data_IF_758877569622
#
_entry.id   IF_758877569622
#
_cell.length_a   1.000
_cell.length_b   1.000
_cell.length_c   1.000
_cell.angle_alpha   90.00
_cell.angle_beta   90.00
_cell.angle_gamma   90.00
#
_symmetry.space_group_name_H-M   'P 1'
#
loop_
_entity.id
_entity.type
_entity.pdbx_description
1 polymer ?
#
# COMPACT_ATOMS: atom_id res chain seq x y z
N UNK A 1 85.97 -25.53 -27.96
CA UNK A 1 86.47 -25.05 -27.37
C UNK A 1 85.69 -23.47 -27.30
N UNK A 2 85.37 -23.06 -25.76
CA UNK A 2 84.84 -22.05 -25.08
C UNK A 2 83.62 -20.92 -25.97
N UNK A 3 82.78 -20.49 -25.64
CA UNK A 3 81.63 -19.31 -25.62
C UNK A 3 80.75 -19.18 -26.97
N UNK A 4 79.59 -19.84 -26.71
CA UNK A 4 78.70 -19.64 -27.09
C UNK A 4 77.37 -20.30 -26.80
N UNK A 5 77.09 -20.73 -25.68
CA UNK A 5 76.07 -21.61 -25.32
C UNK A 5 75.49 -21.08 -23.72
N UNK A 6 75.19 -19.58 -23.56
CA UNK A 6 74.67 -18.61 -22.52
C UNK A 6 73.79 -17.80 -23.39
N UNK A 7 72.53 -17.49 -22.62
CA UNK A 7 71.95 -16.62 -22.53
C UNK A 7 70.64 -17.12 -24.07
N UNK A 8 69.83 -18.31 -23.06
CA UNK A 8 68.31 -18.07 -23.37
C UNK A 8 67.67 -19.02 -22.54
N UNK A 9 67.80 -18.90 -20.74
CA UNK A 9 67.36 -19.66 -20.01
C UNK A 9 67.17 -18.24 -19.02
N UNK A 10 66.86 -17.30 -18.98
CA UNK A 10 66.73 -16.31 -18.26
C UNK A 10 65.91 -15.41 -18.04
N UNK A 11 64.10 -15.34 -18.16
CA UNK A 11 63.09 -14.55 -17.85
C UNK A 11 62.06 -15.28 -17.23
N UNK A 12 61.89 -16.15 -16.51
CA UNK A 12 60.73 -16.38 -16.10
C UNK A 12 60.65 -16.53 -14.25
N UNK A 13 61.90 -15.69 -14.09
CA UNK A 13 62.17 -15.31 -12.30
C UNK A 13 60.25 -14.24 -12.08
N UNK A 14 59.97 -14.41 -10.66
CA UNK A 14 59.57 -14.01 -10.18
C UNK A 14 57.45 -13.09 -10.62
N UNK A 15 56.60 -14.42 -10.40
CA UNK A 15 55.45 -14.52 -10.03
C UNK A 15 55.15 -15.68 -9.73
N UNK A 16 55.13 -16.06 -8.61
CA UNK A 16 54.81 -17.11 -7.90
C UNK A 16 53.90 -16.16 -6.78
N UNK A 17 53.01 -15.58 -7.35
CA UNK A 17 51.51 -14.92 -6.95
C UNK A 17 50.59 -16.22 -6.43
N UNK A 18 50.78 -16.83 -4.91
CA UNK A 18 49.78 -17.15 -4.87
C UNK A 18 48.45 -16.50 -5.21
N UNK A 19 47.48 -17.49 -5.87
CA UNK A 19 46.68 -17.54 -5.96
C UNK A 19 45.79 -18.57 -5.22
N UNK A 20 45.73 -18.14 -4.27
CA UNK A 20 44.47 -18.02 -3.31
C UNK A 20 43.41 -17.89 -4.17
N UNK A 21 43.28 -19.11 -4.87
CA UNK A 21 41.52 -19.22 -5.32
C UNK A 21 40.95 -19.51 -3.88
N UNK A 22 40.55 -18.38 -3.44
CA UNK A 22 39.36 -17.85 -2.38
C UNK A 22 38.10 -19.34 -3.14
N UNK A 23 38.31 -20.19 -2.52
CA UNK A 23 37.14 -21.02 -3.10
C UNK A 23 35.70 -20.03 -2.54
N UNK A 24 35.36 -19.67 -3.42
CA UNK A 24 34.02 -19.00 -3.45
C UNK A 24 33.14 -20.37 -3.44
N UNK A 25 33.24 -21.22 -2.22
CA UNK A 25 32.48 -22.05 -2.66
C UNK A 25 30.48 -20.90 -2.03
N UNK A 26 30.34 -20.54 -3.48
CA UNK A 26 28.66 -20.38 -3.27
C UNK A 26 27.98 -21.64 -2.41
N UNK A 27 28.15 -21.85 -1.37
CA UNK A 27 27.41 -23.10 -0.43
C UNK A 27 25.56 -23.24 -1.21
N UNK A 28 25.81 -24.36 -1.63
CA UNK A 28 24.59 -24.60 -2.57
C UNK A 28 23.84 -24.73 -1.05
N UNK A 29 22.33 -23.74 -1.12
CA UNK A 29 21.44 -23.68 -0.56
C UNK A 29 21.01 -24.84 -0.40
N UNK A 30 20.80 -25.13 1.27
CA UNK A 30 20.97 -27.01 1.66
C UNK A 30 19.19 -27.31 1.42
N UNK A 31 18.85 -27.63 0.44
CA UNK A 31 17.40 -27.96 0.35
C UNK A 31 16.39 -28.13 1.43
N UNK A 32 15.80 -28.25 2.23
CA UNK A 32 14.99 -28.16 3.07
C UNK A 32 14.08 -29.38 2.80
N UNK A 33 14.45 -30.83 3.63
CA UNK A 33 13.77 -31.68 3.65
C UNK A 33 12.26 -32.11 2.94
N UNK A 34 11.49 -31.37 4.09
CA UNK A 34 9.95 -30.87 3.82
C UNK A 34 9.60 -30.04 3.22
N UNK A 35 10.28 -29.37 2.26
CA UNK A 35 9.68 -27.98 1.08
C UNK A 35 10.39 -28.75 -0.14
N UNK A 36 9.76 -29.79 -0.98
CA UNK A 36 9.26 -30.17 -1.99
C UNK A 36 9.50 -29.33 -3.51
N UNK A 37 9.99 -29.29 -4.51
CA UNK A 37 9.94 -28.58 -5.64
C UNK A 37 8.58 -28.13 -5.92
N UNK A 38 7.62 -28.84 -5.45
CA UNK A 38 6.58 -29.05 -6.33
C UNK A 38 5.82 -27.90 -4.91
N UNK A 39 6.03 -27.62 -4.13
CA UNK A 39 5.32 -26.91 -2.79
C UNK A 39 5.00 -25.08 -3.42
N UNK A 40 3.91 -24.64 -3.70
CA UNK A 40 3.66 -23.21 -3.97
C UNK A 40 4.86 -22.29 -3.60
N UNK A 41 5.14 -22.60 -2.33
CA UNK A 41 5.96 -21.38 -2.07
C UNK A 41 7.46 -21.75 -2.42
N UNK A 42 8.02 -23.09 -2.66
CA UNK A 42 9.34 -23.40 -3.02
C UNK A 42 10.25 -22.34 -3.11
N UNK A 43 9.78 -21.77 -4.43
CA UNK A 43 11.06 -20.67 -5.09
C UNK A 43 10.95 -19.59 -3.58
N UNK A 44 10.49 -19.10 -3.28
CA UNK A 44 10.12 -18.07 -2.24
C UNK A 44 11.15 -18.29 -1.00
N UNK A 45 11.25 -19.87 -0.46
CA UNK A 45 11.79 -20.27 0.82
C UNK A 45 13.11 -20.49 -0.50
N UNK A 46 13.58 -21.28 -1.04
CA UNK A 46 14.87 -20.97 -1.81
C UNK A 46 15.60 -19.49 -1.37
N UNK A 47 15.28 -18.79 -2.46
CA UNK A 47 15.60 -17.62 -2.36
C UNK A 47 15.95 -16.62 -0.86
N UNK A 48 14.96 -16.59 -0.24
CA UNK A 48 15.17 -16.61 1.17
C UNK A 48 16.31 -17.50 1.87
N UNK A 49 16.50 -18.40 1.33
CA UNK A 49 17.94 -19.41 2.07
C UNK A 49 18.98 -18.85 1.60
N UNK A 50 19.13 -18.79 0.46
CA UNK A 50 19.99 -18.63 -0.53
C UNK A 50 20.43 -17.65 -0.03
N UNK A 51 19.69 -15.80 0.46
CA UNK A 51 20.03 -14.98 0.86
C UNK A 51 19.88 -14.49 2.10
N UNK A 52 20.44 -16.16 2.71
CA UNK A 52 20.72 -15.91 4.35
C UNK A 52 19.66 -15.45 5.52
N UNK A 53 18.46 -15.08 4.81
CA UNK A 53 17.57 -15.18 5.85
C UNK A 53 16.74 -16.05 6.79
N UNK A 54 16.74 -17.30 5.73
CA UNK A 54 16.59 -18.42 6.31
C UNK A 54 16.85 -19.38 6.48
N UNK A 55 17.16 -20.42 8.01
CA UNK A 55 18.45 -21.07 7.90
C UNK A 55 17.19 -22.72 8.11
N UNK A 56 16.13 -22.64 8.61
CA UNK A 56 15.33 -24.05 9.06
C UNK A 56 15.59 -24.48 10.29
N UNK A 57 15.73 -25.68 10.75
CA UNK A 57 15.48 -26.24 12.02
C UNK A 57 17.15 -27.04 11.84
N UNK A 58 18.24 -27.64 13.03
CA UNK A 58 19.59 -28.60 12.90
C UNK A 58 18.40 -29.84 12.28
N UNK A 59 17.69 -30.16 12.20
CA UNK A 59 16.88 -31.72 11.39
C UNK A 59 16.96 -31.24 9.98
N UNK A 60 16.74 -29.77 9.64
CA UNK A 60 17.55 -29.94 8.22
C UNK A 60 15.74 -29.64 7.82
N UNK A 61 14.86 -29.57 8.76
CA UNK A 61 13.59 -29.19 8.01
C UNK A 61 13.35 -27.68 8.41
N UNK A 62 12.09 -27.06 7.48
CA UNK A 62 11.84 -25.41 7.45
C UNK A 62 10.75 -25.74 8.08
N UNK A 63 9.63 -26.40 8.19
CA UNK A 63 8.49 -26.36 8.97
C UNK A 63 7.17 -25.42 8.15
N UNK A 64 6.91 -26.19 6.99
CA UNK A 64 6.21 -24.66 6.31
C UNK A 64 5.20 -24.43 6.10
N UNK A 65 4.49 -25.62 7.09
CA UNK A 65 2.72 -25.02 7.56
C UNK A 65 2.36 -24.53 8.91
N UNK A 66 3.91 -24.42 9.98
CA UNK A 66 3.92 -23.91 11.15
C UNK A 66 3.37 -22.76 10.73
N UNK A 67 2.65 -21.95 11.87
CA UNK A 67 2.39 -20.13 12.39
C UNK A 67 3.86 -19.74 12.67
N UNK A 68 3.69 -18.63 11.83
CA UNK A 68 5.23 -17.70 11.86
C UNK A 68 4.76 -16.47 13.22
N UNK A 69 5.52 -16.81 14.40
CA UNK A 69 5.36 -15.89 15.49
C UNK A 69 6.05 -14.18 15.18
N UNK A 70 5.51 -13.09 15.87
CA UNK A 70 5.54 -11.73 16.17
C UNK A 70 7.00 -11.77 15.51
N UNK A 71 7.98 -12.11 16.47
CA UNK A 71 8.75 -11.81 16.94
C UNK A 71 9.73 -12.91 16.13
N UNK A 72 9.89 -13.60 15.51
CA UNK A 72 10.21 -14.35 13.77
C UNK A 72 9.73 -13.26 12.91
N UNK A 73 8.65 -12.81 12.90
CA UNK A 73 8.86 -11.42 11.67
C UNK A 73 9.46 -10.38 12.03
N UNK A 74 9.37 -9.74 13.17
CA UNK A 74 10.11 -8.48 13.31
C UNK A 74 11.87 -8.76 13.31
N UNK A 75 12.54 -9.81 13.62
CA UNK A 75 13.66 -10.32 13.76
C UNK A 75 14.30 -9.77 11.92
N UNK A 76 13.11 -11.22 11.10
CA UNK A 76 13.15 -11.03 9.60
C UNK A 76 13.13 -9.93 8.54
N UNK A 77 12.27 -8.41 9.41
CA UNK A 77 12.28 -7.35 8.89
C UNK A 77 13.71 -6.37 9.05
N UNK A 78 14.19 -7.01 10.07
CA UNK A 78 15.11 -6.29 10.81
C UNK A 78 16.19 -6.62 9.89
N UNK A 79 16.50 -7.79 9.97
CA UNK A 79 17.88 -8.58 8.99
C UNK A 79 17.83 -7.84 7.58
N UNK A 80 16.63 -8.03 7.15
CA UNK A 80 16.23 -7.60 5.21
C UNK A 80 16.61 -6.11 5.17
N UNK A 81 15.96 -5.30 6.79
CA UNK A 81 15.93 -3.62 6.37
C UNK A 81 16.87 -3.30 6.79
N UNK A 82 17.53 -4.04 8.23
CA UNK A 82 18.92 -3.14 8.76
C UNK A 82 18.27 -1.99 9.19
N UNK A 83 17.50 -1.90 9.88
CA UNK A 83 16.83 -0.74 10.90
C UNK A 83 18.15 -0.28 11.98
N UNK A 84 18.14 1.01 11.78
CA UNK A 84 19.18 1.52 12.95
C UNK A 84 18.80 1.36 14.17
N UNK A 85 19.92 1.59 14.82
CA UNK A 85 19.34 1.22 16.43
C UNK A 85 18.52 2.17 17.30
N UNK A 86 17.74 1.93 18.19
CA UNK A 86 16.58 2.43 18.90
C UNK A 86 17.34 4.04 19.58
N UNK A 87 17.05 5.12 19.43
CA UNK A 87 17.06 6.56 20.09
C UNK A 87 17.38 6.09 21.10
N UNK A 88 16.43 5.34 21.82
CA UNK A 88 16.20 5.25 23.49
C UNK A 88 16.25 3.85 23.53
N UNK A 89 16.69 3.15 25.04
CA UNK A 89 16.48 1.91 25.74
C UNK A 89 15.37 2.26 26.76
N UNK A 90 14.64 2.61 26.14
CA UNK A 90 13.02 2.85 27.04
C UNK A 90 12.53 1.60 27.07
N UNK A 91 12.17 0.95 28.48
CA UNK A 91 11.01 -0.36 28.07
C UNK A 91 10.04 -0.06 27.62
N UNK A 92 9.56 -0.32 26.82
CA UNK A 92 8.02 -0.41 26.00
C UNK A 92 7.01 -1.42 26.23
N UNK A 93 7.43 -2.72 25.69
CA UNK A 93 6.59 -3.74 26.35
C UNK A 93 7.03 -4.04 27.79
N UNK A 94 6.17 -4.99 28.33
CA UNK A 94 6.71 -5.62 29.57
C UNK A 94 6.99 -7.12 29.50
N UNK A 95 6.35 -7.85 28.37
CA UNK A 95 7.33 -9.07 28.02
C UNK A 95 7.86 -9.35 27.22
N UNK A 96 9.09 -8.30 26.59
CA UNK A 96 9.93 -7.80 25.71
C UNK A 96 11.17 -7.17 26.83
N UNK A 97 11.85 -7.68 27.82
CA UNK A 97 12.92 -6.98 28.40
C UNK A 97 13.96 -7.02 27.36
N UNK A 98 15.05 -6.01 28.29
CA UNK A 98 16.04 -5.75 27.58
C UNK A 98 17.22 -7.21 27.11
N UNK A 99 16.70 -8.27 28.27
CA UNK A 99 17.73 -9.65 28.12
C UNK A 99 17.15 -10.26 27.06
N UNK A 100 15.89 -10.35 26.38
CA UNK A 100 15.01 -11.10 25.64
C UNK A 100 16.18 -11.08 24.25
N UNK A 101 16.03 -11.83 24.04
CA UNK A 101 16.91 -12.64 22.24
C UNK A 101 16.31 -11.80 21.50
N UNK A 102 15.06 -11.17 21.49
CA UNK A 102 14.53 -10.40 19.85
C UNK A 102 13.74 -9.10 20.07
N UNK A 103 14.66 -8.44 21.78
CA UNK A 103 14.60 -7.25 22.39
C UNK A 103 15.25 -6.35 20.99
N UNK A 104 16.03 -6.56 20.22
CA UNK A 104 16.87 -5.35 19.64
C UNK A 104 15.56 -5.11 18.27
N UNK A 105 15.69 -6.10 17.59
CA UNK A 105 14.69 -6.17 16.34
C UNK A 105 13.03 -5.59 16.64
N UNK A 106 12.49 -6.17 17.90
CA UNK A 106 11.19 -5.10 17.91
C UNK A 106 11.24 -4.34 18.30
N UNK A 107 12.32 -3.58 19.10
CA UNK A 107 12.51 -2.20 19.12
C UNK A 107 12.62 -0.99 18.24
N UNK A 108 13.75 -1.84 17.66
CA UNK A 108 14.10 -0.76 16.09
C UNK A 108 12.57 -0.81 15.15
N UNK A 109 11.33 -1.88 15.27
CA UNK A 109 10.34 -1.73 14.64
C UNK A 109 9.10 -0.43 15.52
N UNK A 110 9.57 -0.59 16.81
CA UNK A 110 8.92 0.03 17.73
C UNK A 110 9.08 1.27 17.07
N UNK A 111 10.58 2.05 17.25
CA UNK A 111 10.82 3.12 16.55
C UNK A 111 10.43 3.38 15.13
N UNK A 112 10.56 3.06 14.62
CA UNK A 112 9.97 3.32 13.33
C UNK A 112 8.39 3.36 13.07
N UNK A 113 7.64 2.99 14.34
CA UNK A 113 6.30 2.94 14.06
C UNK A 113 5.75 1.81 13.40
N UNK A 114 6.14 1.01 13.14
CA UNK A 114 5.99 -0.04 12.60
C UNK A 114 5.24 -1.07 13.50
N UNK A 115 5.83 -1.69 14.73
CA UNK A 115 4.54 -1.84 15.39
C UNK A 115 4.26 -0.72 16.77
N UNK A 116 3.15 -1.53 17.56
CA UNK A 116 2.88 -0.27 18.89
C UNK A 116 2.41 -1.34 20.01
N UNK A 117 2.46 -2.51 19.65
CA UNK A 117 1.87 -3.82 20.54
C UNK A 117 0.39 -3.33 20.85
N UNK A 118 -0.24 -4.57 21.80
CA UNK A 118 -1.60 -4.74 21.89
C UNK A 118 -1.62 -3.11 23.45
N UNK A 119 -3.08 -3.02 23.56
CA UNK A 119 -3.53 -2.33 24.53
C UNK A 119 -3.16 -2.45 26.09
N UNK A 120 -2.81 -3.84 26.06
CA UNK A 120 -1.93 -4.27 27.27
C UNK A 120 -0.28 -3.95 27.51
N UNK A 121 0.02 -3.28 26.53
CA UNK A 121 1.60 -2.59 26.88
C UNK A 121 2.39 -3.95 26.60
N UNK A 122 1.97 -4.90 25.85
CA UNK A 122 2.54 -6.08 25.51
C UNK A 122 2.88 -6.34 23.63
N UNK A 123 4.00 -6.91 23.27
CA UNK A 123 4.18 -7.24 22.45
C UNK A 123 3.30 -8.35 21.71
N UNK A 124 3.39 -9.32 22.48
CA UNK A 124 3.27 -10.63 22.64
C UNK A 124 4.15 -11.73 21.43
N UNK A 125 5.60 -12.09 21.70
CA UNK A 125 6.65 -12.20 21.10
C UNK A 125 6.03 -13.84 20.22
N UNK A 126 5.79 -14.44 21.15
CA UNK A 126 5.29 -15.98 20.56
C UNK A 126 4.07 -16.30 20.10
N UNK A 127 3.25 -15.49 20.07
CA UNK A 127 1.75 -15.40 19.07
C UNK A 127 1.68 -14.91 18.29
N UNK A 128 0.97 -16.45 17.64
CA UNK A 128 0.99 -16.45 15.87
C UNK A 128 1.04 -15.11 15.02
N UNK A 129 1.42 -14.60 14.21
CA UNK A 129 1.18 -12.82 13.40
C UNK A 129 -0.40 -13.84 12.36
N UNK A 130 -1.48 -12.38 13.15
CA UNK A 130 -2.65 -12.98 11.80
C UNK A 130 -1.78 -12.18 10.03
N UNK A 131 -2.43 -12.59 9.34
CA UNK A 131 -2.71 -11.73 8.31
C UNK A 131 -2.88 -10.41 8.15
N UNK A 132 -3.38 -9.68 8.50
CA UNK A 132 -3.51 -8.38 8.54
C UNK A 132 -2.77 -7.42 9.39
N UNK A 133 -2.32 -7.84 10.43
CA UNK A 133 -0.77 -7.57 10.91
C UNK A 133 0.22 -7.80 10.22
N UNK A 134 0.72 -9.03 9.74
CA UNK A 134 1.81 -9.28 8.85
C UNK A 134 1.44 -8.02 7.53
N UNK A 135 0.73 -7.70 7.12
CA UNK A 135 0.02 -6.65 6.03
C UNK A 135 0.78 -4.90 6.92
N UNK A 136 -0.18 -5.01 7.73
CA UNK A 136 0.45 -3.56 8.55
C UNK A 136 2.33 -3.58 8.34
N UNK A 137 2.70 -4.64 9.12
CA UNK A 137 4.26 -4.40 9.72
C UNK A 137 5.21 -4.59 7.42
N UNK A 138 4.85 -5.13 6.63
CA UNK A 138 5.26 -5.13 5.61
C UNK A 138 4.99 -3.70 4.70
N UNK A 139 4.18 -3.34 4.86
CA UNK A 139 3.71 -1.95 4.17
C UNK A 139 4.63 -1.14 4.93
N UNK A 140 4.47 -0.79 6.30
CA UNK A 140 5.44 0.11 7.05
C UNK A 140 6.43 0.06 6.79
N UNK A 141 7.09 -1.31 6.58
CA UNK A 141 8.71 -1.59 6.98
C UNK A 141 8.53 -1.17 5.41
N UNK A 142 8.25 -1.75 4.49
CA UNK A 142 8.78 -1.17 2.90
C UNK A 142 8.32 0.09 2.60
N UNK A 143 7.51 1.40 3.58
CA UNK A 143 6.74 2.32 2.70
C UNK A 143 6.45 2.01 1.75
N UNK A 144 5.31 0.86 1.57
CA UNK A 144 4.58 0.84 0.03
C UNK A 144 3.56 1.97 -0.14
N UNK A 145 3.59 3.03 -1.16
CA UNK A 145 2.48 3.72 -1.78
C UNK A 145 0.94 3.08 -2.13
N UNK A 146 -0.22 2.66 -1.57
CA UNK A 146 -1.12 2.57 -2.04
C UNK A 146 -1.43 3.03 -3.42
N UNK A 147 -1.47 2.44 -4.88
CA UNK A 147 -1.75 2.57 -5.81
C UNK A 147 -3.35 2.43 -6.18
N UNK A 148 -3.91 2.13 -5.69
CA UNK A 148 -5.63 1.94 -5.42
C UNK A 148 -5.98 0.73 -4.43
N UNK A 149 -7.28 0.92 -3.95
CA UNK A 149 -8.31 0.26 -3.09
C UNK A 149 -8.29 -1.13 -3.72
N UNK A 150 -8.02 -1.76 -2.60
CA UNK A 150 -8.30 -3.33 -2.77
C UNK A 150 -9.56 -3.71 -2.54
N UNK A 151 -10.33 -4.99 -3.25
CA UNK A 151 -11.87 -5.34 -3.25
C UNK A 151 -11.38 -6.95 -2.92
N UNK A 152 -12.01 -6.90 -1.53
CA UNK A 152 -11.85 -8.25 -1.06
C UNK A 152 -13.04 -7.96 0.24
N UNK A 153 -14.38 -9.36 -0.39
CA UNK A 153 -15.02 -9.72 -0.02
C UNK A 153 -15.13 -9.70 1.66
N UNK A 154 -14.11 -10.24 2.27
CA UNK A 154 -14.59 -10.32 4.05
C UNK A 154 -13.22 -8.86 4.86
N UNK A 155 -12.61 -7.82 3.50
CA UNK A 155 -12.04 -7.08 4.25
C UNK A 155 -12.91 -5.64 4.02
N UNK A 156 -13.76 -4.89 5.15
CA UNK A 156 -14.52 -3.85 5.11
C UNK A 156 -13.50 -2.56 5.07
N UNK A 157 -13.68 -1.37 4.18
CA UNK A 157 -13.18 -0.29 4.34
C UNK A 157 -12.63 0.36 5.57
N UNK A 158 -14.05 -0.31 7.02
CA UNK A 158 -13.75 0.50 7.76
C UNK A 158 -12.83 -0.28 9.13
N UNK A 159 -12.37 -1.66 8.77
CA UNK A 159 -11.27 -2.98 9.19
C UNK A 159 -9.87 -1.55 9.50
N UNK A 160 -9.47 -1.41 10.06
CA UNK A 160 -7.99 -0.63 10.70
C UNK A 160 -6.59 -1.14 9.93
N UNK A 161 -6.82 -2.21 9.05
CA UNK A 161 -5.79 -2.66 7.63
C UNK A 161 -5.79 -2.55 6.71
N UNK A 162 -7.25 -2.16 6.30
CA UNK A 162 -7.85 -2.00 4.62
C UNK A 162 -6.45 -1.20 3.62
N UNK A 163 -6.27 -0.45 4.39
CA UNK A 163 -5.01 0.60 3.58
C UNK A 163 -3.97 -0.22 3.63
N UNK A 164 -3.21 -0.70 4.41
CA UNK A 164 -2.00 -2.14 4.50
C UNK A 164 -2.64 -3.02 3.73
N UNK A 165 -3.36 -4.06 3.81
CA UNK A 165 -3.85 -4.91 3.05
C UNK A 165 -3.98 -4.55 1.10
N UNK A 166 -4.59 -3.23 0.82
CA UNK A 166 -4.75 -2.20 -0.01
C UNK A 166 -3.31 -1.73 -1.19
N UNK A 167 -2.08 -1.12 0.04
CA UNK A 167 -1.04 -1.39 -0.10
C UNK A 167 0.02 -2.67 -0.88
N UNK A 168 -0.33 -3.61 0.02
CA UNK A 168 0.50 -5.24 -0.22
C UNK A 168 -0.39 -5.79 -2.03
N UNK A 169 -1.94 -5.45 -1.95
CA UNK A 169 -2.74 -5.83 -2.94
C UNK A 169 -1.47 -5.07 -4.56
N UNK A 170 -1.76 -3.62 -4.41
CA UNK A 170 -1.55 -2.70 -5.18
C UNK A 170 0.04 -2.81 -5.79
N UNK A 171 0.77 -3.72 -4.98
CA UNK A 171 2.40 -3.99 -5.39
C UNK A 171 2.25 -5.41 -5.38
N UNK A 172 1.29 -5.70 -5.96
CA UNK A 172 0.98 -7.65 -6.07
C UNK A 172 2.10 -8.70 -4.64
N UNK A 173 2.37 -8.12 -3.66
CA UNK A 173 2.38 -8.67 -2.65
C UNK A 173 1.62 -9.61 -1.85
N UNK A 174 0.54 -9.16 -1.94
CA UNK A 174 -0.44 -10.66 -1.67
C UNK A 174 -1.85 -10.39 -2.80
N UNK A 175 -2.66 -11.39 -3.21
CA UNK A 175 -3.43 -11.32 -4.37
C UNK A 175 -4.48 -11.86 -3.60
N UNK A 176 -4.66 -11.81 -2.32
CA UNK A 176 -5.87 -12.92 -1.32
C UNK A 176 -5.94 -14.33 -1.52
N UNK A 177 -6.94 -15.09 -1.47
CA UNK A 177 -7.62 -16.27 -1.59
C UNK A 177 -9.60 -16.26 -1.99
N UNK A 178 -9.59 -16.56 -3.20
CA UNK A 178 -10.53 -16.82 -3.79
C UNK A 178 -11.32 -15.44 -3.32
N UNK A 179 -11.04 -13.64 -3.48
CA UNK A 179 -11.98 -13.15 -3.17
C UNK A 179 -12.01 -12.62 -1.83
N UNK A 180 -11.29 -13.38 -1.29
CA UNK A 180 -10.70 -12.65 0.48
C UNK A 180 -9.52 -12.66 0.73
N UNK A 181 -9.45 -11.62 1.97
CA UNK A 181 -7.91 -11.36 2.58
C UNK A 181 -7.82 -12.13 3.67
N UNK A 182 -8.81 -12.99 4.08
CA UNK A 182 -8.96 -13.42 5.81
C UNK A 182 -7.76 -13.05 6.90
N UNK A 183 -8.49 -11.71 7.05
CA UNK A 183 -7.66 -11.06 8.20
C UNK A 183 -6.93 -11.17 9.49
N UNK A 184 -7.87 -12.27 9.90
CA UNK A 184 -7.53 -12.66 11.24
C UNK A 184 -7.00 -13.82 11.10
N UNK A 185 -7.12 -15.01 9.97
CA UNK A 185 -6.02 -15.98 9.69
C UNK A 185 -4.67 -16.05 10.06
N UNK A 186 -3.86 -17.03 10.91
CA UNK A 186 -2.54 -16.83 11.17
C UNK A 186 -1.88 -17.04 9.60
N UNK A 187 -0.89 -16.47 10.04
CA UNK A 187 0.57 -16.97 8.58
C UNK A 187 1.29 -17.64 9.27
N UNK A 188 1.38 -18.87 8.19
CA UNK A 188 2.48 -19.73 8.04
C UNK A 188 3.70 -19.47 7.75
N UNK A 189 4.84 -19.68 8.25
CA UNK A 189 6.23 -19.59 7.62
C UNK A 189 6.52 -19.54 6.25
N UNK A 190 5.75 -20.75 5.43
CA UNK A 190 6.08 -20.79 3.99
C UNK A 190 5.04 -19.56 3.51
N UNK A 191 3.84 -19.20 3.92
CA UNK A 191 3.63 -17.97 3.57
C UNK A 191 4.25 -16.70 3.63
N UNK A 192 4.60 -16.69 4.97
CA UNK A 192 5.56 -15.30 5.36
C UNK A 192 6.26 -15.32 4.77
N UNK A 193 7.52 -16.34 4.05
CA UNK A 193 8.81 -16.38 3.39
C UNK A 193 8.25 -15.78 1.78
N UNK A 194 7.34 -15.64 1.04
CA UNK A 194 6.68 -15.65 0.08
C UNK A 194 6.35 -14.19 0.27
N UNK A 195 5.59 -13.86 0.81
CA UNK A 195 5.16 -12.59 1.29
C UNK A 195 6.38 -11.76 1.30
N UNK A 196 7.49 -11.80 2.00
CA UNK A 196 8.22 -10.90 2.25
C UNK A 196 9.43 -10.94 0.98
N UNK A 197 9.51 -12.32 0.47
CA UNK A 197 10.01 -12.19 -0.90
C UNK A 197 9.91 -11.58 -1.99
N UNK A 198 8.46 -11.69 -2.21
CA UNK A 198 7.52 -10.42 -2.64
C UNK A 198 7.89 -8.79 -2.64
N UNK A 199 7.61 -8.56 -1.27
CA UNK A 199 8.03 -7.31 -0.85
C UNK A 199 9.31 -6.57 -0.83
N UNK A 200 10.57 -7.90 -1.08
CA UNK A 200 11.90 -7.65 -1.18
C UNK A 200 12.16 -7.09 -2.89
N UNK A 201 11.51 -7.72 -3.92
CA UNK A 201 11.48 -8.01 -5.33
C UNK A 201 10.80 -6.50 -5.52
N UNK A 202 9.93 -6.12 -4.89
CA UNK A 202 9.25 -4.70 -5.06
C UNK A 202 9.67 -3.53 -4.39
N UNK A 203 10.93 -3.50 -3.43
CA UNK A 203 11.84 -3.16 -2.71
C UNK A 203 11.18 -1.84 -1.63
N UNK A 204 11.81 -1.04 -1.07
CA UNK A 204 11.20 0.02 -0.10
C UNK A 204 11.38 1.14 -0.79
N UNK A 205 10.70 1.86 -1.33
CA UNK A 205 10.22 2.92 -1.77
C UNK A 205 10.78 4.06 -1.19
N UNK A 206 11.52 4.46 -2.30
CA UNK A 206 12.97 5.85 -1.90
C UNK A 206 12.09 7.00 -1.23
N UNK A 207 13.04 7.55 0.41
CA UNK A 207 12.28 8.53 0.90
C UNK A 207 13.34 9.58 0.23
N UNK A 208 12.68 10.87 0.04
CA UNK A 208 13.11 11.88 -0.42
C UNK A 208 12.63 13.23 1.03
N UNK A 209 12.85 14.22 0.20
CA UNK A 209 12.03 15.74 0.71
C UNK A 209 10.79 16.19 -0.47
N UNK A 210 10.90 15.33 -1.80
CA UNK A 210 10.17 15.47 -2.52
C UNK A 210 9.58 14.72 -3.23
N UNK A 211 8.12 14.46 -2.86
CA UNK A 211 6.81 13.64 -2.79
C UNK A 211 6.93 13.20 -4.33
N UNK A 212 7.05 11.91 -4.55
CA UNK A 212 6.77 11.25 -5.77
C UNK A 212 5.47 11.57 -6.25
N UNK A 213 4.90 11.03 -7.48
CA UNK A 213 3.30 11.20 -7.91
C UNK A 213 2.49 9.44 -7.09
N UNK A 214 3.38 8.76 -7.00
CA UNK A 214 2.75 7.70 -6.34
C UNK A 214 2.56 7.78 -4.90
N UNK A 215 3.19 8.53 -4.35
CA UNK A 215 3.31 9.06 -2.66
C UNK A 215 2.32 9.86 -2.46
N UNK A 216 2.27 11.02 -3.85
CA UNK A 216 0.76 12.08 -3.71
C UNK A 216 -0.58 11.50 -3.56
N UNK A 217 -0.44 10.15 -5.04
CA UNK A 217 -1.89 9.38 -4.90
C UNK A 217 -1.83 8.50 -3.64
N UNK A 218 -0.91 7.93 -3.06
CA UNK A 218 -1.00 7.24 -1.56
C UNK A 218 -2.36 7.81 -0.48
N UNK A 219 -1.07 9.23 -0.20
CA UNK A 219 -1.66 10.43 0.82
C UNK A 219 -3.18 10.50 0.57
N UNK A 220 -3.78 10.76 -0.81
CA UNK A 220 -4.94 11.10 -1.59
C UNK A 220 -5.72 9.88 -1.35
N UNK A 221 -5.02 8.75 -1.08
CA UNK A 221 -6.26 7.54 -1.20
C UNK A 221 -6.48 7.06 0.43
N UNK A 222 -5.72 6.67 1.13
CA UNK A 222 -4.90 6.34 2.21
C UNK A 222 -5.33 7.56 3.62
N UNK A 223 -5.10 8.32 3.65
CA UNK A 223 -5.57 9.45 4.80
C UNK A 223 -7.12 9.46 4.74
N UNK A 224 -7.52 9.90 3.15
CA UNK A 224 -9.16 10.09 3.58
C UNK A 224 -9.74 8.96 4.10
N UNK A 225 -9.66 7.98 3.54
CA UNK A 225 -10.28 6.40 3.99
C UNK A 225 -10.17 5.91 5.69
N UNK A 226 -8.82 6.37 6.14
CA UNK A 226 -8.42 6.57 7.66
C UNK A 226 -9.17 7.10 8.38
N UNK A 227 -9.53 8.72 8.04
CA UNK A 227 -9.80 9.68 9.22
C UNK A 227 -11.17 8.83 8.75
N UNK A 228 -12.06 9.03 7.66
CA UNK A 228 -13.64 8.96 7.33
C UNK A 228 -13.70 7.42 8.42
N UNK A 229 -13.00 6.31 7.79
CA UNK A 229 -13.13 4.81 9.14
C UNK A 229 -13.06 5.48 10.48
N UNK A 230 -12.52 5.94 11.07
CA UNK A 230 -11.99 6.63 12.58
C UNK A 230 -13.71 7.50 12.79
N UNK A 231 -14.30 7.79 11.61
CA UNK A 231 -15.44 8.65 12.03
C UNK A 231 -16.35 7.78 12.09
N UNK A 232 -16.85 7.31 11.08
CA UNK A 232 -17.95 6.43 10.99
C UNK A 232 -17.72 5.62 12.10
N UNK A 233 -16.64 4.85 12.05
CA UNK A 233 -16.95 3.10 13.67
C UNK A 233 -17.09 4.06 14.90
N UNK A 234 -16.36 5.75 14.87
CA UNK A 234 -16.58 6.52 16.75
C UNK A 234 -17.91 6.69 16.50
N UNK A 235 -19.17 6.79 15.32
CA UNK A 235 -20.10 7.50 15.24
C UNK A 235 -21.46 5.87 15.41
N UNK A 236 -20.49 4.99 15.05
CA UNK A 236 -21.05 3.20 14.89
C UNK A 236 -21.16 3.20 16.56
N UNK A 237 -19.97 3.71 17.46
CA UNK A 237 -19.45 2.82 18.98
C UNK A 237 -20.22 4.26 19.67
N UNK A 238 -20.55 5.43 19.50
CA UNK A 238 -21.76 6.20 20.24
C UNK A 238 -19.99 7.27 21.13
N UNK A 239 -19.37 7.22 20.35
CA UNK A 239 -18.05 8.15 20.37
C UNK A 239 -18.65 9.87 20.52
N UNK A 240 -18.00 10.27 21.22
CA UNK A 240 -18.13 11.66 21.55
C UNK A 240 -17.06 12.72 20.37
N UNK A 241 -16.66 13.25 19.52
CA UNK A 241 -15.68 13.69 18.81
C UNK A 241 -14.67 14.45 19.83
N UNK A 242 -14.66 14.59 20.95
CA UNK A 242 -13.18 14.80 21.76
C UNK A 242 -12.79 13.16 21.88
N UNK A 243 -13.37 11.95 22.37
CA UNK A 243 -13.18 10.68 22.01
C UNK A 243 -12.35 10.30 20.66
N UNK A 244 -12.31 11.03 19.39
CA UNK A 244 -12.36 10.41 18.86
C UNK A 244 -10.67 11.25 18.53
N UNK A 245 -10.74 12.48 18.55
CA UNK A 245 -9.85 13.36 17.96
C UNK A 245 -8.35 13.17 18.31
N UNK A 246 -7.94 12.40 19.62
CA UNK A 246 -6.54 11.70 19.53
C UNK A 246 -6.52 10.33 18.61
N UNK A 247 -7.64 10.06 17.92
CA UNK A 247 -7.36 9.03 17.19
C UNK A 247 -7.15 9.08 15.38
N UNK A 248 -7.59 10.57 15.07
CA UNK A 248 -7.58 11.46 14.10
C UNK A 248 -6.50 12.13 13.92
N UNK A 249 -5.39 12.72 15.03
CA UNK A 249 -4.44 13.37 14.93
C UNK A 249 -3.06 12.59 14.24
N UNK A 250 -3.13 11.29 14.39
CA UNK A 250 -1.92 11.19 13.45
C UNK A 250 -2.21 11.33 11.77
N UNK A 251 -3.31 11.37 11.10
CA UNK A 251 -3.30 11.38 10.28
C UNK A 251 -4.11 13.11 9.86
N UNK A 252 -4.32 14.21 10.64
CA UNK A 252 -4.88 15.11 9.97
C UNK A 252 -4.30 16.37 10.96
N UNK A 253 -4.06 17.25 10.84
CA UNK A 253 -3.22 18.41 11.44
C UNK A 253 -4.32 18.54 12.42
N UNK A 254 -3.99 19.37 13.68
CA UNK A 254 -4.80 19.78 14.49
C UNK A 254 -6.30 21.20 14.64
N UNK A 255 -5.66 21.82 13.31
CA UNK A 255 -6.51 22.89 12.69
C UNK A 255 -7.24 22.18 11.88
N UNK A 256 -6.91 21.30 10.73
CA UNK A 256 -8.51 20.54 10.52
C UNK A 256 -9.05 19.42 11.21
N UNK A 257 -8.69 19.17 12.35
CA UNK A 257 -9.81 18.37 12.90
C UNK A 257 -10.39 19.19 14.13
N UNK A 258 -10.04 20.23 14.28
CA UNK A 258 -11.02 20.95 15.19
C UNK A 258 -11.70 21.90 14.45
N UNK A 259 -11.69 21.52 13.24
CA UNK A 259 -11.90 22.49 12.43
C UNK A 259 -13.46 21.45 11.46
N UNK A 260 -12.91 21.61 10.02
CA UNK A 260 -13.58 21.13 9.35
C UNK A 260 -14.34 19.16 9.98
N UNK A 261 -13.54 18.33 10.42
CA UNK A 261 -13.81 17.41 10.86
C UNK A 261 -14.88 17.15 12.06
N UNK A 262 -14.56 18.30 13.29
CA UNK A 262 -15.37 18.55 14.22
C UNK A 262 -16.38 18.72 14.07
N UNK A 263 -16.88 19.96 12.65
CA UNK A 263 -18.08 20.68 12.54
C UNK A 263 -19.00 19.59 11.70
N UNK A 264 -18.44 18.42 11.06
CA UNK A 264 -19.16 17.54 10.33
C UNK A 264 -19.42 16.31 11.30
N UNK A 265 -18.60 16.01 12.22
CA UNK A 265 -19.13 14.81 12.66
C UNK A 265 -20.50 14.60 12.98
N UNK A 266 -21.25 15.66 13.59
CA UNK A 266 -22.95 15.37 13.85
C UNK A 266 -23.59 14.56 12.74
N UNK A 267 -23.18 14.67 11.50
CA UNK A 267 -23.36 14.83 9.98
C UNK A 267 -22.77 13.20 9.56
N UNK A 268 -22.42 12.59 10.45
CA UNK A 268 -21.66 10.97 9.68
C UNK A 268 -22.83 10.47 9.76
N UNK A 269 -23.01 9.91 8.16
CA UNK A 269 -23.87 8.98 8.11
C UNK A 269 -23.33 7.21 8.86
N UNK A 270 -23.49 6.55 9.13
CA UNK A 270 -23.29 5.61 9.53
C UNK A 270 -24.21 3.74 8.45
N UNK A 271 -25.26 4.17 7.95
CA UNK A 271 -25.73 3.64 6.93
C UNK A 271 -26.35 3.79 5.52
N UNK A 272 -25.48 4.99 5.11
CA UNK A 272 -25.26 5.16 4.35
C UNK A 272 -24.07 5.77 3.12
N UNK A 273 -23.77 5.68 1.74
CA UNK A 273 -22.82 6.00 1.38
C UNK A 273 -22.65 7.35 0.37
N UNK A 274 -22.94 8.41 1.81
CA UNK A 274 -22.46 9.33 1.92
C UNK A 274 -21.15 9.83 2.95
N UNK A 275 -20.23 10.37 2.30
CA UNK A 275 -18.73 10.15 3.00
C UNK A 275 -18.32 11.57 3.25
N UNK A 276 -17.70 12.02 4.05
CA UNK A 276 -16.56 13.54 3.53
C UNK A 276 -16.15 13.70 2.67
N UNK A 277 -15.41 12.64 2.19
CA UNK A 277 -14.15 12.66 1.44
C UNK A 277 -14.67 11.73 -0.09
N UNK A 278 -14.54 11.76 -1.38
CA UNK A 278 -14.97 10.85 -2.50
C UNK A 278 -14.62 10.03 -2.36
N UNK A 279 -14.96 8.82 -2.37
CA UNK A 279 -14.25 7.20 -3.00
C UNK A 279 -13.56 7.33 -4.06
N UNK A 280 -12.38 7.38 -4.26
CA UNK A 280 -11.18 8.29 -5.86
C UNK A 280 -11.14 6.12 -5.78
N UNK A 281 -11.05 5.76 -7.20
CA UNK A 281 -10.86 4.82 -7.76
C UNK A 281 -10.04 4.89 -8.57
N UNK A 282 -10.35 5.44 -9.76
CA UNK A 282 -9.21 5.77 -10.66
C UNK A 282 -9.05 6.98 -11.35
N UNK A 283 -10.13 7.92 -10.88
CA UNK A 283 -9.44 9.38 -10.92
C UNK A 283 -8.18 10.00 -10.41
N UNK A 284 -7.49 9.44 -10.29
CA UNK A 284 -5.97 9.76 -9.49
C UNK A 284 -5.05 9.44 -10.78
N UNK A 285 -5.79 8.03 -11.43
CA UNK A 285 -4.71 7.73 -12.89
C UNK A 285 -5.37 8.74 -13.58
N UNK A 286 -6.40 9.14 -14.05
CA UNK A 286 -6.85 10.28 -14.85
C UNK A 286 -6.63 11.71 -15.32
N UNK A 287 -6.65 12.23 -13.99
CA UNK A 287 -6.08 13.36 -13.89
C UNK A 287 -6.19 13.60 -12.46
N UNK A 288 -4.69 14.11 -12.22
CA UNK A 288 -4.11 13.99 -10.95
C UNK A 288 -2.81 14.93 -11.11
N UNK A 289 -2.96 15.91 -10.79
CA UNK A 289 -1.48 17.03 -10.57
C UNK A 289 -1.44 17.28 -9.46
N UNK A 290 -0.28 17.61 -8.60
CA UNK A 290 0.17 17.98 -7.40
C UNK A 290 1.29 18.86 -7.72
N UNK A 291 1.63 19.31 -6.37
CA UNK A 291 2.63 20.26 -6.39
C UNK A 291 3.41 20.73 -5.01
N UNK A 292 4.45 20.93 -4.35
CA UNK A 292 5.38 21.19 -3.43
C UNK A 292 5.39 22.46 -3.31
N UNK A 293 4.76 23.13 -2.82
CA UNK A 293 5.91 24.76 -2.73
C UNK A 293 6.79 24.45 -1.62
N UNK A 294 7.05 23.95 -0.92
CA UNK A 294 7.71 23.31 0.20
C UNK A 294 8.08 21.98 0.90
N UNK A 295 9.38 21.88 1.56
CA UNK A 295 9.42 20.52 2.33
C UNK A 295 7.95 19.56 2.67
N UNK A 296 7.63 20.49 3.44
CA UNK A 296 6.25 19.89 4.52
C UNK A 296 5.07 20.38 3.66
N UNK A 297 4.95 20.92 2.63
CA UNK A 297 3.12 20.90 2.05
C UNK A 297 3.49 20.64 0.99
N UNK A 298 1.70 19.68 0.73
CA UNK A 298 1.59 19.21 -0.57
C UNK A 298 0.10 19.45 -1.13
N UNK A 299 0.10 20.15 -2.09
CA UNK A 299 -1.43 20.65 -3.21
C UNK A 299 -1.09 19.15 -3.55
N UNK A 300 -2.31 18.71 -3.78
CA UNK A 300 -2.89 17.75 -5.01
C UNK A 300 -4.01 18.33 -5.50
N UNK A 301 -4.26 18.10 -6.82
CA UNK A 301 -5.72 18.63 -7.50
C UNK A 301 -6.04 17.08 -8.26
N UNK A 302 -7.03 16.69 -7.77
CA UNK A 302 -7.76 15.32 -8.55
C UNK A 302 -8.94 15.78 -9.36
N UNK A 303 -9.76 14.75 -9.89
CA UNK A 303 -11.44 14.73 -9.97
C UNK A 303 -12.12 14.02 -9.04
N UNK A 304 -13.79 14.27 -8.83
CA UNK A 304 -14.42 12.90 -8.58
C UNK A 304 -15.30 12.72 -9.56
N UNK A 305 -15.35 11.89 -10.41
CA UNK A 305 -16.38 11.57 -10.85
C UNK A 305 -17.77 11.24 -10.04
N UNK A 306 -19.25 11.36 -11.21
CA UNK A 306 -20.68 11.37 -10.60
C UNK A 306 -20.35 9.89 -10.38
N UNK A 307 -21.30 9.95 -8.75
CA UNK A 307 -22.03 8.13 -9.20
C UNK A 307 -23.51 8.70 -8.86
N UNK A 308 -24.23 7.71 -7.78
CA UNK A 308 -25.57 7.50 -8.29
C UNK A 308 -25.82 8.48 -6.78
N UNK A 309 -24.99 9.06 -5.82
CA UNK A 309 -25.46 10.03 -5.07
C UNK A 309 -24.77 11.64 -5.07
N UNK A 310 -23.95 11.30 -6.35
CA UNK A 310 -23.45 12.53 -5.79
C UNK A 310 -22.88 13.35 -7.36
N UNK A 311 -22.84 14.71 -8.08
CA UNK A 311 -22.47 15.12 -8.76
C UNK A 311 -20.93 15.11 -9.19
N UNK A 312 -20.13 15.12 -10.09
CA UNK A 312 -18.56 15.27 -9.99
C UNK A 312 -18.38 15.85 -9.38
N UNK A 313 -17.43 16.45 -8.84
CA UNK A 313 -16.00 17.28 -8.94
C UNK A 313 -14.93 17.54 -8.68
N UNK A 314 -14.47 19.00 -8.71
CA UNK A 314 -13.07 19.12 -8.66
C UNK A 314 -12.68 18.70 -7.41
N UNK A 315 -11.49 18.23 -6.93
CA UNK A 315 -10.90 18.12 -5.14
C UNK A 315 -9.70 18.29 -5.39
N UNK A 316 -9.58 19.22 -4.36
CA UNK A 316 -8.66 19.60 -3.51
C UNK A 316 -7.95 19.24 -2.36
N UNK A 317 -6.90 18.45 -1.98
CA UNK A 317 -6.50 18.38 -1.12
C UNK A 317 -4.69 19.23 -0.68
N UNK A 318 -4.62 19.58 0.52
CA UNK A 318 -3.53 20.23 1.15
C UNK A 318 -3.45 19.29 2.51
N UNK A 319 -2.03 18.67 1.58
CA UNK A 319 -1.18 18.01 3.24
C UNK A 319 -0.47 18.93 3.85
N UNK A 320 0.28 18.32 5.24
CA UNK A 320 0.73 19.01 6.15
C UNK A 320 1.51 17.81 6.70
N UNK A 321 3.01 18.15 6.39
CA UNK A 321 3.77 17.05 7.25
C UNK A 321 4.47 17.75 8.54
N UNK A 322 4.31 17.32 9.59
CA UNK A 322 4.02 17.70 11.06
C UNK A 322 5.19 16.20 11.47
N UNK A 323 5.99 16.47 12.16
CA UNK A 323 7.14 16.24 12.63
C UNK A 323 7.74 14.42 11.46
N UNK A 324 8.15 15.19 10.34
CA UNK A 324 8.23 14.00 9.24
C UNK A 324 7.13 12.90 8.91
N UNK A 325 5.64 13.44 9.24
CA UNK A 325 5.05 12.46 9.06
C UNK A 325 3.59 13.67 8.25
N UNK A 326 3.02 13.43 7.15
CA UNK A 326 2.10 13.82 6.00
C UNK A 326 1.15 13.80 6.91
N UNK A 327 0.05 14.71 7.08
CA UNK A 327 -1.29 14.72 7.37
C UNK A 327 -2.09 15.36 6.37
N UNK A 328 -3.09 15.39 6.19
CA UNK A 328 -4.64 15.90 5.73
C UNK A 328 -4.36 17.55 6.45
N UNK A 329 -4.51 18.73 5.90
CA UNK A 329 -4.90 19.64 6.54
C UNK A 329 -5.81 20.52 6.01
N UNK A 330 -6.03 20.45 4.60
CA UNK A 330 -7.41 20.59 4.06
C UNK A 330 -8.03 19.58 2.99
N UNK A 331 -9.50 20.19 2.93
CA UNK A 331 -10.09 19.56 1.66
C UNK A 331 -10.90 20.60 1.44
N UNK A 332 -11.13 20.18 -0.22
CA UNK A 332 -12.30 20.94 -0.46
C UNK A 332 -12.77 19.77 -1.78
N UNK A 333 -13.91 19.67 -1.96
CA UNK A 333 -14.91 19.64 -3.41
C UNK A 333 -15.74 20.96 -3.75
N UNK A 334 -15.33 21.10 -5.08
CA UNK A 334 -16.10 22.19 -6.03
C UNK A 334 -16.64 21.31 -6.82
N UNK A 335 -18.13 21.33 -7.27
CA UNK A 335 -19.07 21.11 -8.09
C UNK A 335 -18.51 21.47 -9.22
N UNK A 336 -18.35 19.92 -10.72
CA UNK A 336 -18.17 20.22 -11.69
C UNK A 336 -18.87 21.83 -12.47
N UNK A 337 -20.41 22.04 -12.18
CA UNK A 337 -20.79 22.95 -13.11
C UNK A 337 -20.97 23.09 -14.26
N UNK A 338 -20.63 24.28 -15.10
CA UNK A 338 -20.06 25.18 -16.14
C UNK A 338 -18.61 24.66 -16.22
N UNK A 339 -18.00 24.50 -15.31
CA UNK A 339 -16.61 24.29 -15.89
C UNK A 339 -16.79 23.18 -16.18
N UNK A 340 -16.88 21.88 -15.93
CA UNK A 340 -17.28 20.37 -16.64
C UNK A 340 -16.16 19.95 -17.06
N UNK A 341 -15.74 18.78 -16.81
CA UNK A 341 -14.64 18.23 -17.28
C UNK A 341 -13.94 18.01 -18.67
N UNK A 342 -15.05 17.92 -19.74
CA UNK A 342 -14.72 18.05 -21.20
C UNK A 342 -13.86 16.74 -21.62
N UNK A 343 -14.43 16.02 -21.00
CA UNK A 343 -13.43 14.39 -20.84
C UNK A 343 -13.20 14.13 -22.91
N UNK A 344 -12.19 13.84 -23.56
CA UNK A 344 -12.51 13.09 -24.78
C UNK A 344 -13.69 11.98 -24.61
N UNK A 345 -13.55 11.55 -26.44
CA UNK A 345 -13.96 10.16 -26.30
C UNK A 345 -13.01 8.80 -25.97
N UNK A 346 -12.21 9.14 -25.94
CA UNK A 346 -10.23 8.59 -25.65
C UNK A 346 -10.57 8.12 -23.70
N UNK A 347 -10.67 9.45 -23.18
CA UNK A 347 -10.49 9.22 -21.70
C UNK A 347 -12.21 9.14 -21.78
N UNK A 348 -13.16 9.15 -22.05
CA UNK A 348 -14.43 8.06 -21.66
C UNK A 348 -14.19 6.78 -21.49
N UNK A 349 -13.72 6.35 -23.12
CA UNK A 349 -12.90 4.52 -23.30
C UNK A 349 -12.24 4.32 -22.22
N UNK A 350 -11.50 5.14 -21.95
CA UNK A 350 -10.07 4.68 -20.66
C UNK A 350 -11.28 4.28 -19.10
N UNK A 351 -12.05 6.02 -18.84
CA UNK A 351 -12.76 5.49 -17.75
C UNK A 351 -13.27 4.09 -17.90
N UNK A 352 -14.18 3.91 -18.80
CA UNK A 352 -15.06 2.44 -18.93
C UNK A 352 -13.97 0.94 -18.81
N UNK A 353 -12.86 1.16 -19.21
CA UNK A 353 -11.74 0.21 -19.51
C UNK A 353 -11.03 0.16 -17.92
N UNK A 354 -11.23 1.38 -17.08
CA UNK A 354 -10.56 0.60 -15.88
C UNK A 354 -11.73 0.54 -14.67
N UNK A 355 -13.47 0.80 -14.95
CA UNK A 355 -14.30 0.22 -14.19
C UNK A 355 -14.49 -1.06 -14.38
N UNK A 356 -13.88 -1.78 -15.79
CA UNK A 356 -13.91 -3.11 -16.04
C UNK A 356 -12.71 -4.12 -15.81
N UNK A 357 -12.17 -3.37 -15.36
CA UNK A 357 -10.39 -3.73 -15.25
C UNK A 357 -10.52 -5.44 -14.59
N UNK A 358 -11.46 -5.35 -13.51
CA UNK A 358 -11.05 -6.98 -13.07
C UNK A 358 -12.02 -8.45 -13.79
N UNK A 359 -12.45 -8.03 -14.89
CA UNK A 359 -13.05 -9.03 -15.29
C UNK A 359 -12.21 -9.60 -16.57
N UNK A 360 -11.92 -10.68 -16.29
CA UNK A 360 -11.39 -11.35 -16.92
C UNK A 360 -11.28 -11.36 -18.63
N UNK A 361 -12.85 -11.59 -19.28
CA UNK A 361 -12.73 -10.83 -20.57
C UNK A 361 -13.89 -9.56 -20.53
N UNK A 362 -12.87 -8.70 -21.11
CA UNK A 362 -13.86 -7.58 -21.55
C UNK A 362 -13.81 -7.22 -23.15
N UNK A 363 -14.66 -6.76 -23.63
CA UNK A 363 -14.59 -6.25 -25.00
C UNK A 363 -15.50 -4.93 -24.59
N UNK A 364 -15.26 -3.70 -25.07
CA UNK A 364 -15.28 -2.01 -25.12
C UNK A 364 -15.68 -2.16 -26.55
N UNK A 365 -16.73 -1.70 -26.73
CA UNK A 365 -17.12 -0.85 -28.49
C UNK A 365 -17.75 0.54 -27.98
N UNK A 366 -17.06 1.23 -28.93
CA UNK A 366 -17.64 2.84 -28.87
C UNK A 366 -19.18 2.33 -29.50
N UNK A 367 -20.68 3.11 -29.47
CA UNK A 367 -21.48 3.05 -30.12
C UNK A 367 -22.03 4.57 -30.85
N UNK A 368 -21.84 5.25 -29.97
CA UNK A 368 -22.50 6.54 -30.46
C UNK A 368 -22.23 7.45 -29.20
N UNK A 369 -21.97 9.26 -29.66
CA UNK A 369 -22.28 9.96 -29.30
C UNK A 369 -23.26 11.17 -29.09
N UNK A 370 -24.07 11.85 -28.32
CA UNK A 370 -24.69 12.40 -28.27
C UNK A 370 -24.68 13.91 -27.59
N UNK A 371 -25.29 15.20 -28.05
CA UNK A 371 -24.56 16.56 -27.45
C UNK A 371 -26.13 16.29 -26.25
N UNK A 372 -25.58 17.11 -25.43
CA UNK A 372 -26.70 17.29 -23.98
C UNK A 372 -26.91 18.46 -23.19
N UNK A 373 -27.43 18.76 -22.69
CA UNK A 373 -27.72 19.96 -21.79
C UNK A 373 -27.73 19.83 -20.48
N UNK A 374 -26.76 19.87 -19.77
CA UNK A 374 -26.47 19.65 -17.96
C UNK A 374 -27.00 21.45 -17.41
N UNK A 375 -27.16 21.36 -15.94
CA UNK A 375 -27.17 22.69 -15.18
C UNK A 375 -26.62 22.80 -13.95
N UNK A 376 -26.19 24.05 -14.06
CA UNK A 376 -25.25 24.12 -13.03
C UNK A 376 -26.22 23.92 -11.59
N UNK A 377 -25.63 23.34 -10.10
CA UNK A 377 -26.39 23.44 -9.11
C UNK A 377 -26.29 24.71 -8.45
N UNK A 378 -25.25 25.41 -8.80
CA UNK A 378 -25.28 26.69 -8.19
C UNK A 378 -25.18 27.85 -8.56
N UNK A 379 -25.59 27.93 -9.81
CA UNK A 379 -25.85 29.13 -10.64
C UNK A 379 -27.32 28.88 -11.87
N UNK A 380 -27.79 27.72 -11.89
CA UNK A 380 -28.51 27.19 -12.65
C UNK A 380 -28.51 27.67 -14.54
N UNK A 381 -26.86 27.85 -14.61
CA UNK A 381 -26.84 28.05 -15.89
C UNK A 381 -27.09 27.02 -16.65
N UNK A 382 -27.27 27.12 -18.04
CA UNK A 382 -27.29 25.72 -18.86
C UNK A 382 -26.06 25.79 -19.58
N UNK A 383 -25.50 24.40 -19.61
CA UNK A 383 -24.09 24.39 -20.23
C UNK A 383 -24.06 22.82 -21.23
N UNK A 384 -23.73 22.88 -22.57
CA UNK A 384 -23.40 21.36 -23.29
C UNK A 384 -22.52 20.46 -22.64
N UNK A 385 -22.70 19.49 -23.16
CA UNK A 385 -21.84 18.12 -22.75
C UNK A 385 -22.27 16.80 -23.86
N UNK A 386 -20.82 16.13 -23.99
CA UNK A 386 -21.85 15.39 -24.71
C UNK A 386 -21.07 14.13 -24.04
N UNK A 387 -22.55 12.70 -24.26
CA UNK A 387 -22.64 11.81 -23.57
C UNK A 387 -22.05 10.38 -24.66
N UNK A 388 -20.93 9.92 -24.19
CA UNK A 388 -20.39 8.40 -25.25
C UNK A 388 -20.88 7.51 -24.54
N UNK A 389 -21.64 6.61 -25.39
CA UNK A 389 -22.29 5.62 -25.13
C UNK A 389 -21.24 4.42 -25.56
N UNK A 390 -21.01 3.33 -24.71
CA UNK A 390 -20.79 1.96 -25.31
C UNK A 390 -21.19 0.88 -25.02
N UNK A 391 -20.76 -0.23 -25.46
CA UNK A 391 -21.18 -1.59 -25.20
C UNK A 391 -20.19 -2.34 -24.56
N UNK A 392 -20.35 -2.75 -23.27
CA UNK A 392 -19.27 -3.63 -22.97
C UNK A 392 -20.02 -5.16 -22.59
N UNK A 393 -19.18 -6.01 -23.08
CA UNK A 393 -19.10 -7.48 -22.79
C UNK A 393 -18.60 -7.81 -22.51
N UNK A 394 -18.68 -8.73 -21.16
CA UNK A 394 -17.66 -9.47 -19.73
C UNK A 394 -18.55 -10.91 -19.92
N UNK A 395 -17.40 -11.31 -18.98
CA UNK A 395 -18.16 -13.41 -19.00
C UNK A 395 -19.52 -12.95 -18.07
N UNK A 396 -19.92 -12.09 -17.71
CA UNK A 396 -21.32 -11.81 -17.20
C UNK A 396 -22.64 -11.45 -17.89
N UNK A 397 -22.14 -10.59 -18.91
CA UNK A 397 -23.04 -10.41 -20.23
C UNK A 397 -22.64 -8.88 -21.05
N UNK A 398 -23.85 -8.70 -21.68
CA UNK A 398 -23.56 -7.29 -22.21
C UNK A 398 -24.34 -6.33 -21.76
N UNK A 399 -23.64 -5.24 -21.44
CA UNK A 399 -24.57 -3.78 -21.12
C UNK A 399 -24.08 -2.46 -21.85
N UNK A 400 -24.59 -1.84 -21.42
CA UNK A 400 -24.45 -0.35 -21.97
C UNK A 400 -24.31 0.55 -20.76
N UNK A 401 -23.05 1.07 -21.52
CA UNK A 401 -22.23 2.29 -20.38
C UNK A 401 -22.50 3.71 -20.81
N UNK A 402 -22.57 4.41 -20.26
CA UNK A 402 -22.55 6.09 -20.57
C UNK A 402 -21.50 6.57 -19.62
N UNK A 403 -20.68 7.08 -20.28
CA UNK A 403 -19.64 8.39 -20.09
C UNK A 403 -20.08 9.87 -20.55
N UNK A 404 -20.37 10.48 -19.43
CA UNK A 404 -20.62 12.01 -19.94
C UNK A 404 -19.42 12.66 -19.93
N UNK A 405 -18.80 13.65 -20.77
CA UNK A 405 -17.98 14.53 -20.43
C UNK A 405 -17.53 15.50 -19.96
N UNK A 406 -18.83 15.41 -19.03
CA UNK A 406 -18.73 16.78 -17.71
C UNK A 406 -18.79 16.67 -16.78
N UNK A 407 -19.14 15.42 -15.69
CA UNK A 407 -19.25 14.80 -14.29
C UNK A 407 -18.51 13.25 -14.62
N UNK A 408 -18.56 12.63 -15.65
CA UNK A 408 -17.98 11.28 -15.86
C UNK A 408 -18.64 10.02 -15.80
N UNK A 409 -18.41 9.08 -15.28
CA UNK A 409 -18.92 7.63 -15.42
C UNK A 409 -20.58 7.77 -14.60
N UNK A 410 -21.42 7.43 -15.39
CA UNK A 410 -22.72 7.24 -15.18
C UNK A 410 -22.97 5.53 -14.37
N UNK A 411 -23.15 5.29 -13.09
CA UNK A 411 -23.10 3.96 -12.68
C UNK A 411 -24.78 3.56 -13.07
N UNK A 412 -25.05 2.51 -14.10
CA UNK A 412 -26.54 2.04 -14.38
C UNK A 412 -27.33 1.98 -13.64
#
# INVERSE_FOLDING_TARGET
>A
MKHTLRVLLWTAFTLALSLVFADFNEASAKEFKDVSKKHPNYTAVQEMQKAGYINGYPDGTFRPSEPVSRKHVASLLDQVLKFPQPPTDKLVFADVPKHHMYYKPIMKLYNKGIVSGGLDKKFNPNASITRIQMAKMLDLAFEFNMKEPARFEDLSFLHWGYVHASALYSHGVTKGDHGKFLPNQSVTRAHYAEFLYRAMKVGKTPSGSVVSKEKAVDLTMRLPIVIEGIRVQGKIDNQTYSQLRPKQLPYATAAFADGLLKKDYPSVCTHCDSFLFPDLLIEPSMRFEYTQPDANTLHVHTVSFRNMLTAGSYVHYVFKKESGIWKMDDYVGEDVGKKNFELTKEEAERVVKMNYRYYSKVKITYVSQEKKTGEDFATKEHYPYTAYKFTVETEDGRETVIVNSDDGFVYP
#
